data_IF_052619121458
#
_entry.id   IF_052619121458
#
_cell.length_a   1.000
_cell.length_b   1.000
_cell.length_c   1.000
_cell.angle_alpha   90.00
_cell.angle_beta   90.00
_cell.angle_gamma   90.00
#
_symmetry.space_group_name_H-M   'P 1'
#
loop_
_entity.id
_entity.type
_entity.pdbx_description
1 polymer ?
#
# COMPACT_ATOMS: atom_id res chain seq x y z
N UNK A 1 14.63 -8.09 -10.67
CA UNK A 1 13.21 -8.71 -9.86
C UNK A 1 12.52 -10.38 -10.46
N UNK A 2 11.30 -9.73 -11.10
CA UNK A 2 10.50 -10.78 -12.03
C UNK A 2 11.69 -11.77 -12.63
N UNK A 3 12.81 -11.47 -13.45
CA UNK A 3 13.71 -12.57 -14.12
C UNK A 3 14.05 -13.18 -13.03
N UNK A 4 14.48 -12.81 -11.94
CA UNK A 4 15.18 -13.79 -10.89
C UNK A 4 14.55 -14.32 -10.36
N UNK A 5 13.07 -14.56 -9.85
CA UNK A 5 12.09 -15.14 -9.34
C UNK A 5 11.48 -16.23 -10.52
N UNK A 6 11.64 -16.07 -11.91
CA UNK A 6 11.13 -17.15 -12.73
C UNK A 6 11.43 -18.51 -12.62
N UNK A 7 10.23 -19.22 -12.37
CA UNK A 7 10.28 -20.75 -11.89
C UNK A 7 10.12 -20.82 -10.33
N UNK A 8 9.77 -19.99 -9.82
CA UNK A 8 9.87 -19.85 -8.12
C UNK A 8 8.62 -19.97 -7.91
N UNK A 9 7.79 -20.04 -6.53
CA UNK A 9 6.62 -19.88 -5.73
C UNK A 9 6.94 -18.11 -5.48
N UNK A 10 7.71 -17.22 -5.98
CA UNK A 10 7.71 -16.02 -5.82
C UNK A 10 7.09 -15.00 -7.10
N UNK A 11 5.93 -14.28 -6.73
CA UNK A 11 5.50 -13.71 -7.59
C UNK A 11 6.17 -12.15 -7.45
N UNK A 12 7.02 -11.01 -8.49
CA UNK A 12 6.55 -10.39 -8.03
C UNK A 12 5.54 -9.06 -8.59
N UNK A 13 4.85 -8.22 -7.54
CA UNK A 13 3.83 -7.56 -8.05
C UNK A 13 3.67 -5.96 -8.30
N UNK A 14 4.29 -5.60 -9.25
CA UNK A 14 3.78 -3.93 -9.35
C UNK A 14 3.18 -3.68 -10.69
N UNK A 15 1.55 -3.08 -10.01
CA UNK A 15 0.59 -2.98 -11.21
C UNK A 15 0.16 -4.11 -11.81
N UNK A 16 0.39 -5.60 -11.17
CA UNK A 16 -0.01 -6.74 -11.61
C UNK A 16 -0.73 -7.64 -11.32
N UNK A 17 -1.05 -8.58 -11.68
CA UNK A 17 -2.06 -9.52 -10.95
C UNK A 17 -1.60 -11.28 -10.95
N UNK A 18 -1.76 -12.24 -10.25
CA UNK A 18 -1.63 -13.31 -10.01
C UNK A 18 -2.69 -14.10 -9.49
N UNK A 19 -2.73 -15.22 -10.06
CA UNK A 19 -3.93 -16.04 -9.91
C UNK A 19 -3.45 -17.37 -8.98
N UNK A 20 -4.12 -17.49 -7.95
CA UNK A 20 -3.66 -18.98 -7.51
C UNK A 20 -4.78 -19.07 -7.02
N UNK A 21 -5.24 -20.59 -7.14
CA UNK A 21 -6.99 -21.29 -7.28
C UNK A 21 -7.73 -20.50 -7.90
N UNK A 22 -8.68 -20.16 -6.83
CA UNK A 22 -9.46 -19.49 -6.95
C UNK A 22 -10.03 -17.49 -6.74
N UNK A 23 -8.71 -17.66 -6.51
CA UNK A 23 -8.01 -15.97 -5.61
C UNK A 23 -7.35 -15.18 -6.69
N UNK A 24 -7.80 -14.24 -7.33
CA UNK A 24 -6.62 -13.24 -7.94
C UNK A 24 -6.50 -12.03 -6.70
N UNK A 25 -5.04 -11.83 -6.26
CA UNK A 25 -4.53 -11.04 -6.25
C UNK A 25 -3.87 -10.24 -7.10
N UNK A 26 -4.36 -8.98 -7.06
CA UNK A 26 -4.41 -7.49 -7.23
C UNK A 26 -3.09 -7.00 -6.34
N UNK A 27 -1.60 -6.30 -6.94
CA UNK A 27 -0.29 -6.24 -6.18
C UNK A 27 -0.04 -4.50 -6.85
N UNK A 28 0.28 -3.93 -5.90
CA UNK A 28 0.95 -2.64 -6.15
C UNK A 28 1.69 -1.95 -5.06
N UNK A 29 2.90 -1.10 -5.33
CA UNK A 29 3.57 -0.25 -4.32
C UNK A 29 2.56 0.94 -3.54
N UNK A 30 1.53 0.95 -5.02
CA UNK A 30 0.98 1.82 -4.24
C UNK A 30 0.90 3.76 -4.45
N UNK A 31 2.19 3.59 -3.32
CA UNK A 31 2.67 4.97 -3.04
C UNK A 31 1.36 5.83 -2.47
N UNK A 32 1.95 7.58 -2.45
CA UNK A 32 0.38 7.87 -1.66
C UNK A 32 0.34 9.42 -2.83
N UNK A 33 -0.83 9.72 -2.55
CA UNK A 33 -1.24 11.23 -3.22
C UNK A 33 -0.79 12.54 -1.91
N UNK A 34 -0.31 12.27 -0.83
CA UNK A 34 0.14 13.31 0.23
C UNK A 34 -1.17 13.90 0.75
N UNK A 35 -2.45 13.59 0.52
CA UNK A 35 -3.72 14.33 0.80
C UNK A 35 -4.28 14.11 2.08
N UNK A 36 -3.89 12.66 2.64
CA UNK A 36 -4.58 12.36 3.56
C UNK A 36 -4.50 14.03 5.30
N UNK A 37 -4.11 14.35 5.18
CA UNK A 37 -3.78 15.41 6.23
C UNK A 37 -4.11 16.49 5.79
N UNK A 38 -5.37 16.92 4.43
CA UNK A 38 -5.91 17.91 3.78
C UNK A 38 -4.33 19.01 2.93
N UNK A 39 -3.76 18.90 3.43
CA UNK A 39 -2.88 19.87 2.42
C UNK A 39 -1.61 19.08 1.97
N UNK A 40 -1.76 18.65 0.71
CA UNK A 40 -0.55 17.98 -0.17
C UNK A 40 0.79 18.40 -0.56
N UNK A 41 0.83 19.39 -0.23
CA UNK A 41 2.28 20.69 -0.28
C UNK A 41 2.80 20.64 0.60
N UNK A 42 2.07 20.17 1.95
CA UNK A 42 2.61 20.06 3.39
C UNK A 42 3.06 19.07 3.24
N UNK A 43 2.13 17.73 3.41
CA UNK A 43 2.67 16.24 3.17
C UNK A 43 3.90 16.08 2.57
N UNK A 44 3.81 16.77 1.46
CA UNK A 44 4.91 16.36 -0.15
C UNK A 44 6.41 16.46 0.91
N UNK A 45 6.80 18.21 1.32
CA UNK A 45 7.54 18.69 1.88
C UNK A 45 7.85 17.91 2.98
N UNK A 46 7.23 17.61 3.81
CA UNK A 46 7.22 16.70 5.29
C UNK A 46 8.22 15.50 4.63
N UNK A 47 7.41 14.77 3.57
CA UNK A 47 7.96 13.13 3.50
C UNK A 47 9.34 14.23 2.84
N UNK A 48 9.58 14.93 1.70
CA UNK A 48 11.20 15.09 1.44
C UNK A 48 11.54 15.42 1.80
N UNK A 49 12.00 16.08 3.29
CA UNK A 49 13.03 16.49 4.50
C UNK A 49 12.59 14.83 5.70
N UNK A 50 11.67 13.92 5.92
CA UNK A 50 11.63 13.15 6.94
C UNK A 50 11.51 11.49 6.63
N UNK A 51 11.73 11.46 4.89
CA UNK A 51 12.08 10.14 4.69
C UNK A 51 13.22 9.91 3.94
N UNK A 52 13.82 8.50 4.00
CA UNK A 52 14.93 8.14 3.67
C UNK A 52 14.75 7.98 2.15
N UNK A 53 13.65 7.62 1.95
CA UNK A 53 12.67 7.63 0.71
C UNK A 53 13.24 8.63 -0.68
N UNK A 54 12.61 9.81 -0.41
CA UNK A 54 13.10 11.01 -1.32
C UNK A 54 14.46 11.68 -0.91
N UNK A 55 15.40 10.89 -0.39
CA UNK A 55 16.99 10.93 -0.10
C UNK A 55 17.71 9.68 -0.73
N UNK A 56 17.52 8.77 -1.10
CA UNK A 56 18.51 7.53 -1.36
C UNK A 56 17.68 6.90 -2.45
N UNK A 57 16.33 6.87 -2.69
CA UNK A 57 15.97 5.70 -3.88
C UNK A 57 15.64 7.06 -5.21
N UNK A 58 16.47 6.18 -6.15
CA UNK A 58 16.55 6.62 -7.85
C UNK A 58 15.67 5.77 -8.12
N UNK A 59 15.40 6.80 -9.38
CA UNK A 59 14.11 6.06 -10.41
C UNK A 59 15.22 6.01 -11.76
N UNK A 60 14.46 4.90 -12.45
CA UNK A 60 14.84 4.40 -13.01
C UNK A 60 13.87 4.67 -14.61
N UNK A 61 14.67 5.27 -16.22
CA UNK A 61 16.04 5.03 -16.20
C UNK A 61 16.90 6.22 -15.67
N UNK A 62 16.99 6.67 -14.93
CA UNK A 62 17.12 8.27 -15.15
C UNK A 62 18.16 8.49 -14.02
N UNK A 63 18.72 7.49 -12.95
CA UNK A 63 19.08 7.58 -11.69
C UNK A 63 18.44 8.88 -10.78
N UNK A 64 17.55 9.19 -11.49
CA UNK A 64 17.08 10.84 -10.45
C UNK A 64 16.73 10.60 -9.04
N UNK A 65 17.22 11.36 -7.97
CA UNK A 65 16.94 10.79 -6.82
C UNK A 65 15.25 11.13 -6.91
N UNK A 66 14.43 10.61 -5.98
CA UNK A 66 13.14 9.61 -6.10
C UNK A 66 12.29 11.80 -5.29
N UNK A 67 11.08 12.38 -6.67
CA UNK A 67 10.87 13.19 -5.58
C UNK A 67 9.18 12.91 -4.98
N UNK A 68 8.74 13.66 -4.68
CA UNK A 68 6.64 13.33 -4.14
C UNK A 68 6.15 13.45 -5.58
N UNK A 69 6.58 14.58 -6.48
CA UNK A 69 6.04 14.01 -7.80
C UNK A 69 5.65 12.76 -8.18
N UNK A 70 6.97 12.11 -8.21
CA UNK A 70 6.61 10.75 -8.71
C UNK A 70 6.04 9.88 -8.31
N UNK A 71 6.02 9.48 -6.78
CA UNK A 71 4.94 9.36 -5.95
C UNK A 71 3.63 8.90 -6.15
N UNK A 72 3.71 10.47 -6.27
CA UNK A 72 1.92 10.91 -6.75
C UNK A 72 1.80 10.19 -7.86
N UNK A 73 2.42 10.43 -8.95
CA UNK A 73 2.38 10.11 -10.57
C UNK A 73 2.03 8.70 -10.22
N UNK A 74 2.83 7.83 -9.48
CA UNK A 74 2.72 6.45 -9.65
C UNK A 74 1.44 6.20 -8.50
N UNK A 75 1.23 6.78 -7.58
CA UNK A 75 -0.07 6.38 -6.57
C UNK A 75 -1.35 6.46 -7.95
N UNK A 76 -1.10 7.67 -9.03
CA UNK A 76 -2.85 7.65 -9.75
C UNK A 76 -2.56 6.36 -10.75
N UNK A 77 -1.47 6.27 -11.14
CA UNK A 77 -1.23 5.08 -12.28
C UNK A 77 -1.61 3.98 -11.14
N UNK A 78 -1.31 3.44 -10.17
CA UNK A 78 -1.72 2.00 -9.35
C UNK A 78 -2.89 1.97 -8.94
N UNK A 79 -3.93 3.37 -8.82
CA UNK A 79 -5.15 3.91 -8.69
C UNK A 79 -5.85 3.44 -9.62
N UNK A 80 -5.76 3.81 -10.76
CA UNK A 80 -5.97 3.28 -11.85
C UNK A 80 -6.35 2.27 -12.39
N UNK A 81 -5.18 1.73 -12.07
CA UNK A 81 -5.15 -0.11 -12.65
C UNK A 81 -5.76 -0.98 -11.95
N UNK A 82 -6.19 -0.38 -10.41
CA UNK A 82 -6.66 -0.96 -9.81
C UNK A 82 -7.88 -1.34 -9.73
N UNK A 83 -8.66 0.33 -10.16
CA UNK A 83 -10.00 -0.20 -10.68
C UNK A 83 -10.11 -0.74 -11.54
N UNK A 84 -9.44 -0.36 -12.62
CA UNK A 84 -9.44 -1.50 -14.16
C UNK A 84 -9.60 -2.81 -13.50
N UNK A 85 -8.66 -3.65 -12.94
CA UNK A 85 -8.46 -4.93 -12.55
C UNK A 85 -9.73 -5.25 -11.21
N UNK A 86 -10.16 -4.72 -11.10
CA UNK A 86 -11.15 -4.51 -9.88
C UNK A 86 -12.81 -5.23 -10.46
N UNK A 87 -12.67 -4.47 -11.59
CA UNK A 87 -14.07 -4.43 -12.15
C UNK A 87 -13.44 -5.62 -13.45
N UNK A 88 -12.32 -6.01 -14.00
CA UNK A 88 -11.86 -6.79 -15.05
C UNK A 88 -12.89 -7.95 -14.05
N UNK A 89 -12.69 -8.17 -12.79
CA UNK A 89 -12.00 -9.88 -11.76
C UNK A 89 -13.41 -9.24 -10.96
N UNK A 90 -14.44 -8.53 -11.12
CA UNK A 90 -15.52 -8.32 -10.06
C UNK A 90 -16.50 -9.63 -10.04
N UNK A 91 -16.48 -10.79 -10.63
CA UNK A 91 -17.00 -11.84 -10.09
C UNK A 91 -16.21 -12.91 -9.67
N UNK A 92 -15.16 -12.27 -9.64
CA UNK A 92 -13.93 -13.79 -8.55
C UNK A 92 -13.53 -13.18 -6.77
N UNK A 93 -12.62 -13.70 -6.18
CA UNK A 93 -12.50 -13.84 -4.73
C UNK A 93 -11.28 -12.83 -5.43
N UNK A 94 -11.46 -11.14 -4.93
CA UNK A 94 -10.28 -10.24 -5.02
C UNK A 94 -9.30 -10.56 -3.62
N UNK A 95 -7.85 -10.28 -3.21
CA UNK A 95 -7.13 -10.21 -2.83
C UNK A 95 -6.66 -8.85 -3.18
N UNK A 96 -6.47 -6.89 -2.21
CA UNK A 96 -5.89 -6.22 -2.94
C UNK A 96 -4.06 -6.38 -2.00
N UNK A 97 -3.31 -6.26 -2.60
CA UNK A 97 -2.20 -6.00 -1.71
C UNK A 97 -1.18 -5.23 -1.82
N UNK A 98 -1.22 -4.29 -1.05
CA UNK A 98 -0.32 -2.76 -1.48
C UNK A 98 0.98 -2.89 -0.38
N UNK A 99 1.70 -1.84 -0.68
CA UNK A 99 2.80 -1.48 0.14
C UNK A 99 2.32 -0.15 0.96
N UNK A 100 1.91 0.87 0.60
CA UNK A 100 1.44 2.05 1.05
C UNK A 100 -0.40 1.61 1.43
N UNK A 101 -0.64 1.98 2.71
CA UNK A 101 -2.06 1.98 3.41
C UNK A 101 -3.03 3.25 2.42
N UNK A 102 -4.04 1.89 2.36
CA UNK A 102 -5.61 3.08 1.25
C UNK A 102 -6.25 3.96 2.41
N UNK A 103 -5.99 3.76 3.59
CA UNK A 103 -7.06 4.41 4.70
C UNK A 103 -5.87 5.26 6.09
N UNK A 104 -6.61 6.64 6.20
CA UNK A 104 -5.99 6.89 7.46
C UNK A 104 -6.29 5.89 8.43
N UNK A 105 -7.10 5.20 8.64
CA UNK A 105 -7.57 4.31 9.93
C UNK A 105 -6.42 3.65 10.32
N UNK A 106 -5.70 3.23 9.48
CA UNK A 106 -4.00 2.36 9.80
C UNK A 106 -3.42 3.38 10.38
N UNK A 107 -3.44 4.52 10.56
CA UNK A 107 -2.73 5.37 11.17
C UNK A 107 -2.42 5.45 12.71
N UNK A 108 -1.85 5.28 13.56
CA UNK A 108 -2.19 5.42 14.94
C UNK A 108 -2.53 6.37 15.41
N UNK A 109 -3.16 6.75 16.82
CA UNK A 109 -3.75 8.49 17.56
C UNK A 109 -2.30 8.94 17.73
N UNK A 110 -1.27 8.19 18.00
CA UNK A 110 -0.17 9.17 18.04
C UNK A 110 0.49 9.81 17.10
N UNK A 111 -0.12 9.27 15.80
CA UNK A 111 0.62 10.13 14.77
C UNK A 111 -0.24 10.83 13.75
N UNK A 112 -2.15 11.17 14.78
CA UNK A 112 -2.64 11.73 14.18
C UNK A 112 -2.68 13.28 13.80
N UNK A 113 -2.45 13.85 12.80
CA UNK A 113 -2.67 15.25 12.01
C UNK A 113 -1.19 15.33 11.69
N UNK A 114 -0.33 14.45 12.04
CA UNK A 114 1.12 14.95 11.41
C UNK A 114 1.08 14.47 9.53
N UNK A 115 1.46 16.14 9.05
CA UNK A 115 1.39 15.76 7.78
C UNK A 115 2.56 14.45 7.05
N UNK A 116 3.17 14.30 7.53
CA UNK A 116 3.88 13.17 7.59
C UNK A 116 3.10 11.66 7.04
N UNK A 117 1.98 11.48 7.65
CA UNK A 117 1.27 10.89 7.40
C UNK A 117 0.60 10.59 6.46
N UNK A 118 0.58 11.30 5.29
CA UNK A 118 0.38 11.84 4.02
C UNK A 118 1.07 11.12 3.17
N UNK A 119 2.35 10.51 3.57
CA UNK A 119 3.55 9.51 2.94
C UNK A 119 3.16 7.96 2.99
N UNK A 120 2.52 8.01 4.20
CA UNK A 120 2.22 6.76 4.33
C UNK A 120 0.94 6.11 3.92
N UNK A 121 -0.10 6.71 4.04
CA UNK A 121 -1.88 6.35 3.59
C UNK A 121 -2.21 7.27 2.66
N UNK A 122 -3.26 6.65 1.98
CA UNK A 122 -3.89 7.80 0.92
C UNK A 122 -5.53 7.69 1.29
N UNK A 123 -6.25 8.69 1.48
CA UNK A 123 -7.80 8.46 1.52
C UNK A 123 -8.25 7.58 0.26
N UNK A 124 -8.39 6.32 0.23
CA UNK A 124 -8.85 5.41 -0.75
C UNK A 124 -10.17 4.88 0.15
N UNK A 125 -10.79 4.80 1.20
CA UNK A 125 -11.83 4.03 1.28
C UNK A 125 -12.87 4.08 0.77
N UNK A 126 -13.47 5.27 -0.11
CA UNK A 126 -14.74 4.90 -0.99
C UNK A 126 -14.10 4.07 -2.20
N UNK A 127 -12.82 3.95 -2.64
CA UNK A 127 -13.14 2.88 -3.41
C UNK A 127 -12.44 1.48 -2.91
N UNK A 128 -12.37 1.36 -1.59
CA UNK A 128 -11.76 0.29 -0.88
C UNK A 128 -13.26 -0.49 -0.57
N UNK A 129 -14.22 -0.16 0.00
CA UNK A 129 -15.81 0.09 -0.22
C UNK A 129 -16.44 -0.80 -0.98
N UNK A 130 -16.53 0.19 -2.53
CA UNK A 130 -16.81 -0.54 -3.79
C UNK A 130 -16.21 -1.46 -4.32
N UNK A 131 -14.93 -2.08 -4.23
CA UNK A 131 -14.34 -3.04 -4.60
C UNK A 131 -14.44 -3.87 -4.84
N UNK A 132 -15.35 -4.28 -4.08
CA UNK A 132 -15.89 -6.06 -3.54
C UNK A 132 -14.57 -6.63 -3.27
N UNK A 133 -13.33 -6.29 -2.97
CA UNK A 133 -11.99 -7.49 -2.15
C UNK A 133 -12.89 -7.74 -1.20
N UNK A 134 -12.47 -8.84 -0.93
CA UNK A 134 -12.53 -10.13 0.26
C UNK A 134 -11.19 -9.24 1.31
N UNK A 135 -9.95 -9.47 1.38
CA UNK A 135 -8.86 -8.90 1.84
C UNK A 135 -8.12 -8.02 1.31
N UNK A 136 -7.82 -6.94 1.68
CA UNK A 136 -6.67 -5.57 1.54
C UNK A 136 -5.51 -5.90 2.35
N UNK A 137 -4.65 -6.41 1.73
CA UNK A 137 -3.54 -6.18 3.48
C UNK A 137 -2.13 -4.85 2.60
N UNK A 138 -1.84 -4.00 3.36
CA UNK A 138 -0.99 -3.49 3.52
C UNK A 138 0.44 -3.44 4.34
N UNK A 139 1.43 -2.45 4.24
CA UNK A 139 2.52 -2.49 5.36
C UNK A 139 2.93 -1.02 5.35
N UNK A 140 4.12 -0.74 5.67
CA UNK A 140 4.51 0.51 5.41
C UNK A 140 4.63 1.39 6.57
N UNK A 141 3.58 1.27 7.17
CA UNK A 141 2.88 1.57 8.51
C UNK A 141 3.39 0.64 9.60
N UNK A 142 4.56 1.00 10.14
CA UNK A 142 4.80 0.29 11.27
C UNK A 142 3.82 0.01 12.42
N UNK A 143 2.80 -0.24 12.26
CA UNK A 143 1.55 -0.35 13.18
C UNK A 143 0.42 -1.79 12.93
N UNK A 144 0.13 -2.55 13.59
CA UNK A 144 -0.97 -3.56 13.31
C UNK A 144 -2.08 -2.94 12.76
N UNK A 145 -2.78 -3.33 12.05
CA UNK A 145 -4.48 -3.06 11.58
C UNK A 145 -5.24 -4.01 11.37
N UNK A 146 -6.22 -4.34 11.42
CA UNK A 146 -7.46 -5.32 11.43
C UNK A 146 -8.77 -4.27 11.16
N UNK A 147 -9.35 -3.89 10.37
CA UNK A 147 -10.48 -3.42 10.23
C UNK A 147 -11.47 -3.25 9.18
N UNK A 148 -12.64 -3.31 8.89
CA UNK A 148 -13.47 -3.05 7.57
C UNK A 148 -13.82 -1.89 7.49
N UNK A 149 -13.53 -2.06 5.74
CA UNK A 149 -14.37 -1.06 5.10
C UNK A 149 -15.02 -1.63 4.18
N UNK A 150 -16.27 -1.26 4.52
CA UNK A 150 -17.57 -1.57 3.86
C UNK A 150 -17.91 -3.51 4.43
N UNK A 151 -17.73 -4.26 3.05
CA UNK A 151 -17.26 -5.83 2.96
C UNK A 151 -16.02 -6.04 3.08
N UNK A 152 -14.88 -5.20 2.91
CA UNK A 152 -13.26 -5.53 2.33
C UNK A 152 -12.81 -5.41 4.08
N UNK A 153 -11.96 -6.19 4.15
CA UNK A 153 -11.33 -6.13 5.36
C UNK A 153 -9.43 -5.82 5.36
N UNK A 154 -9.34 -4.61 5.83
CA UNK A 154 -8.38 -3.88 5.72
C UNK A 154 -6.90 -4.53 6.77
N UNK A 155 -6.10 -5.27 6.73
CA UNK A 155 -5.20 -5.79 7.16
C UNK A 155 -3.33 -5.64 7.40
N UNK A 156 -3.26 -5.07 8.36
CA UNK A 156 -1.50 -4.78 8.73
C UNK A 156 -0.89 -5.60 9.68
N UNK A 157 0.13 -6.89 9.30
CA UNK A 157 0.68 -7.36 9.96
C UNK A 157 2.44 -7.03 10.46
N UNK A 158 2.53 -5.76 10.31
CA UNK A 158 4.17 -5.30 9.77
C UNK A 158 5.26 -6.05 10.61
N UNK A 159 6.27 -6.41 10.82
CA UNK A 159 7.28 -7.00 11.72
C UNK A 159 7.93 -5.89 12.08
N UNK A 160 8.24 -4.09 11.05
CA UNK A 160 8.96 -2.81 11.76
C UNK A 160 10.30 -3.73 11.53
N UNK A 161 11.83 -2.97 11.94
CA UNK A 161 12.76 -3.02 11.96
C UNK A 161 13.51 -3.88 12.55
N UNK A 162 14.66 -4.22 12.75
CA UNK A 162 14.97 -5.38 13.64
C UNK A 162 14.97 -4.79 15.16
N UNK A 163 15.84 -4.16 15.50
CA UNK A 163 15.64 -3.43 16.54
C UNK A 163 14.37 -2.54 16.78
N UNK A 164 13.11 -2.64 16.03
CA UNK A 164 11.79 -2.04 16.69
C UNK A 164 10.97 -3.24 17.06
N UNK A 165 10.03 -2.59 18.08
CA UNK A 165 9.16 -3.97 18.29
C UNK A 165 7.30 -3.31 17.68
N UNK A 166 7.48 -3.70 16.72
CA UNK A 166 5.76 -3.54 16.74
C UNK A 166 4.79 -4.67 17.46
N UNK A 167 3.73 -3.59 18.25
CA UNK A 167 3.14 -4.47 19.30
C UNK A 167 2.32 -5.17 18.32
N UNK A 168 1.70 -6.51 18.23
CA UNK A 168 0.92 -7.55 18.15
C UNK A 168 1.20 -8.42 16.66
N UNK A 169 2.74 -7.70 16.24
CA UNK A 169 3.20 -8.23 15.01
C UNK A 169 3.17 -10.28 15.25
N UNK A 170 2.52 -10.83 14.46
CA UNK A 170 2.35 -12.18 14.94
C UNK A 170 2.97 -12.87 12.80
N UNK A 171 4.11 -13.60 13.71
CA UNK A 171 5.23 -14.19 12.55
C UNK A 171 4.30 -15.63 12.31
N UNK A 172 3.14 -15.91 12.73
CA UNK A 172 2.10 -17.32 12.10
C UNK A 172 0.83 -16.96 11.97
N UNK A 173 0.74 -15.82 11.87
CA UNK A 173 -1.09 -15.13 11.17
C UNK A 173 -1.25 -15.42 9.50
N UNK A 174 -2.59 -16.52 9.96
CA UNK A 174 -3.00 -17.19 9.01
C UNK A 174 -4.62 -16.23 8.82
N UNK A 175 -5.00 -15.75 7.34
CA UNK A 175 -6.26 -15.30 7.55
C UNK A 175 -7.20 -16.43 6.02
N UNK A 176 -8.08 -16.08 6.50
CA UNK A 176 -8.97 -16.79 5.59
C UNK A 176 -9.90 -16.05 4.56
N UNK A 177 -9.85 -16.65 3.24
CA UNK A 177 -10.25 -15.15 2.45
C UNK A 177 -11.59 -15.79 1.84
#
# INVERSE_FOLDING_TARGET
MKRLTAGTNVHVLENDVVRIDDVVFLGATLWTDFRLEGDPILGATAAKVGMADYQQIRTLPEDAVLRPADTRRYHEESKQWLVEQVEKYRDKKIVVVTHHSPSGKSVTERFRGDPLNGAFASDMEDFVERSGAKLWVHGHIHSRSDYMIGWTRVLANPRGYPEERVEGFDPALVVEV
#
